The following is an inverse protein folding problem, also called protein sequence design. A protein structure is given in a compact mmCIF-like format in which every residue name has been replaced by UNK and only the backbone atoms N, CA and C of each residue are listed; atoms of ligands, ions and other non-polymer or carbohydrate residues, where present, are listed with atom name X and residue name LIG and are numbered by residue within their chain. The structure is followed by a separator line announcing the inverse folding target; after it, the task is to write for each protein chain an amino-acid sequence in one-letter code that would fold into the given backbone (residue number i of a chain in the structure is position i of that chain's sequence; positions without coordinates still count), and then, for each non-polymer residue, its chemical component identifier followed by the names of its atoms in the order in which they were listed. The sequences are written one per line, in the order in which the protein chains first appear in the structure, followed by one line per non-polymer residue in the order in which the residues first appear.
data_IF_015459016752
#
_entry.id   IF_015459016752
#
_cell.length_a   1.000
_cell.length_b   1.000
_cell.length_c   1.000
_cell.angle_alpha   90.00
_cell.angle_beta   90.00
_cell.angle_gamma   90.00
#
_symmetry.space_group_name_H-M   'P 1'
#
loop_
_entity.id
_entity.type
_entity.pdbx_description
1 polymer ?
#
# COMPACT_ATOMS: atom_id res chain seq x y z
N UNK A 1 -4.73 -19.10 4.66
CA UNK A 1 -5.88 -18.20 4.21
C UNK A 1 -6.40 -18.09 2.61
N UNK A 2 -5.12 -18.46 1.80
CA UNK A 2 -5.58 -18.91 0.41
C UNK A 2 -6.57 -20.18 0.51
N UNK A 3 -6.65 -21.30 1.34
CA UNK A 3 -7.66 -21.92 1.63
C UNK A 3 -8.29 -22.01 2.35
N UNK A 4 -9.03 -20.29 2.88
CA UNK A 4 -10.06 -20.17 3.83
C UNK A 4 -9.85 -20.52 4.91
N UNK A 5 -9.06 -21.58 5.35
CA UNK A 5 -8.74 -21.73 6.74
C UNK A 5 -8.20 -20.80 7.85
N UNK A 6 -9.22 -20.10 8.20
CA UNK A 6 -8.49 -18.40 8.56
C UNK A 6 -8.41 -18.89 10.19
N UNK A 7 -8.88 -19.25 10.80
CA UNK A 7 -8.18 -19.91 12.34
C UNK A 7 -6.58 -20.08 12.09
N UNK A 8 -6.41 -21.50 11.28
CA UNK A 8 -5.04 -22.06 11.50
C UNK A 8 -3.75 -20.74 10.43
N UNK A 9 -4.06 -19.76 10.05
CA UNK A 9 -3.82 -18.69 9.58
C UNK A 9 -3.94 -17.67 10.32
N UNK A 10 -4.58 -17.58 11.03
CA UNK A 10 -4.21 -16.40 12.61
C UNK A 10 -2.84 -17.09 13.27
N UNK A 11 -3.37 -17.90 13.91
CA UNK A 11 -2.62 -18.85 14.64
C UNK A 11 -1.38 -18.59 14.08
N UNK A 12 -1.24 -19.02 12.76
CA UNK A 12 0.54 -18.62 12.38
C UNK A 12 0.73 -17.19 12.50
N UNK A 13 0.19 -16.55 11.83
CA UNK A 13 0.46 -14.83 11.64
C UNK A 13 0.56 -14.26 12.63
N UNK A 14 -0.25 -14.79 14.01
CA UNK A 14 -0.18 -14.46 15.19
C UNK A 14 0.98 -14.55 16.13
N UNK A 15 1.32 -16.03 15.92
CA UNK A 15 2.42 -16.58 16.69
C UNK A 15 3.80 -16.06 15.76
N UNK A 16 3.83 -15.85 14.63
CA UNK A 16 5.31 -15.03 14.18
C UNK A 16 5.10 -13.69 13.96
N UNK A 17 4.00 -12.71 14.12
CA UNK A 17 3.98 -11.63 14.37
C UNK A 17 4.60 -11.36 15.74
N UNK A 18 4.03 -12.16 16.97
CA UNK A 18 4.94 -11.90 18.21
C UNK A 18 6.72 -12.01 18.33
N UNK A 19 6.97 -12.96 17.70
CA UNK A 19 8.52 -13.02 17.26
C UNK A 19 9.02 -11.94 16.42
N UNK A 20 8.33 -11.53 15.87
CA UNK A 20 8.82 -10.31 15.06
C UNK A 20 9.17 -10.25 13.80
N UNK A 21 8.52 -11.43 13.00
CA UNK A 21 8.44 -11.42 11.60
C UNK A 21 7.86 -10.26 10.69
N UNK A 22 8.30 -9.34 10.06
CA UNK A 22 7.51 -8.20 9.28
C UNK A 22 6.03 -8.50 8.73
N UNK A 23 6.52 -9.66 8.23
CA UNK A 23 5.48 -10.14 7.05
C UNK A 23 4.28 -10.97 7.60
N UNK A 24 4.14 -11.38 9.06
CA UNK A 24 3.64 -11.44 9.69
C UNK A 24 2.96 -10.63 10.58
N UNK A 25 3.76 -9.23 11.01
CA UNK A 25 2.71 -8.47 11.43
C UNK A 25 1.92 -7.91 10.02
N UNK A 26 2.34 -8.06 8.97
CA UNK A 26 1.28 -7.45 7.99
C UNK A 26 0.19 -8.42 8.03
N UNK A 27 0.07 -9.36 7.91
CA UNK A 27 -0.66 -10.32 7.57
C UNK A 27 -1.51 -10.13 9.01
N UNK A 28 -0.78 -10.10 10.06
CA UNK A 28 -2.02 -9.92 11.40
C UNK A 28 -2.75 -8.49 11.55
N UNK A 29 -2.46 -7.15 10.72
CA UNK A 29 -2.63 -6.28 10.36
C UNK A 29 -3.68 -6.31 9.73
N UNK A 30 -3.83 -7.33 8.74
CA UNK A 30 -4.93 -7.58 7.65
C UNK A 30 -5.98 -8.00 8.45
N UNK A 31 -5.55 -9.24 9.10
CA UNK A 31 -6.73 -9.92 9.56
C UNK A 31 -7.89 -8.90 10.88
N UNK A 32 -6.92 -8.11 11.39
CA UNK A 32 -7.23 -7.30 12.37
C UNK A 32 -8.36 -6.51 11.82
N UNK A 33 -7.87 -5.82 10.42
CA UNK A 33 -8.73 -5.10 9.72
C UNK A 33 -10.10 -6.16 9.20
N UNK A 34 -9.60 -6.86 8.53
CA UNK A 34 -11.44 -7.79 7.94
C UNK A 34 -12.09 -8.36 8.50
N UNK A 35 -11.05 -9.02 9.82
CA UNK A 35 -12.38 -9.46 11.05
C UNK A 35 -12.89 -11.41 10.71
N UNK A 36 -11.30 -11.51 10.09
CA UNK A 36 -11.96 -12.88 9.22
C UNK A 36 -11.75 -14.07 9.86
N UNK A 37 -11.46 -14.16 11.54
CA UNK A 37 -11.14 -15.08 12.54
C UNK A 37 -11.40 -14.73 13.75
N UNK A 38 -11.06 -13.55 14.54
CA UNK A 38 -10.82 -12.26 15.34
C UNK A 38 -12.01 -11.40 14.88
N UNK A 39 -12.49 -10.36 16.04
CA UNK A 39 -13.10 -9.27 15.75
C UNK A 39 -12.29 -8.37 15.20
N UNK A 40 -13.01 -7.49 14.04
CA UNK A 40 -12.40 -6.10 13.60
C UNK A 40 -11.93 -5.05 14.28
N UNK A 41 -10.32 -4.73 15.06
CA UNK A 41 -10.07 -3.97 15.23
C UNK A 41 -9.06 -3.23 14.35
N UNK A 42 -9.68 -1.68 13.95
CA UNK A 42 -9.05 -0.89 13.08
C UNK A 42 -7.72 -0.66 13.30
N UNK A 43 -7.81 -0.29 14.87
CA UNK A 43 -6.94 0.67 15.39
C UNK A 43 -5.63 -0.35 15.93
N UNK A 44 -6.05 -1.51 16.51
CA UNK A 44 -4.63 -2.53 16.38
C UNK A 44 -4.41 -3.37 14.84
N UNK A 45 -5.20 -2.81 13.96
CA UNK A 45 -4.73 -3.13 12.40
C UNK A 45 -3.47 -1.99 12.05
N UNK A 46 -3.82 -0.84 12.42
CA UNK A 46 -3.24 0.47 11.94
C UNK A 46 -1.73 0.48 12.40
N UNK A 47 -1.55 -0.23 13.99
CA UNK A 47 -0.89 -0.19 14.30
C UNK A 47 0.44 -1.41 14.00
N UNK A 48 0.01 -2.30 13.75
CA UNK A 48 0.79 -3.36 13.10
C UNK A 48 0.94 -3.49 11.66
N UNK A 49 0.08 -2.56 10.77
CA UNK A 49 0.70 -2.63 9.51
C UNK A 49 1.82 -1.17 9.63
N UNK A 50 1.79 0.17 10.77
CA UNK A 50 2.48 0.86 10.93
C UNK A 50 4.11 0.06 10.75
N UNK A 51 4.20 -1.22 11.87
CA UNK A 51 5.35 -1.87 12.09
C UNK A 51 5.80 -2.53 11.12
N UNK A 52 4.87 -2.76 10.21
CA UNK A 52 5.72 -4.01 9.03
C UNK A 52 5.91 -2.80 8.17
N UNK A 53 5.25 -1.57 7.94
CA UNK A 53 5.79 -0.62 7.17
C UNK A 53 7.33 -0.02 7.38
N UNK A 54 7.22 0.34 8.39
CA UNK A 54 8.78 1.01 9.60
C UNK A 54 9.79 -0.17 9.23
N UNK A 55 9.18 -1.81 8.62
CA UNK A 55 10.17 -3.02 8.49
C UNK A 55 10.52 -2.96 7.14
N UNK A 56 10.02 -2.07 6.25
CA UNK A 56 9.89 -1.96 4.77
C UNK A 56 9.36 -3.30 3.91
N UNK A 57 8.13 -3.07 4.65
CA UNK A 57 7.09 -4.27 3.94
C UNK A 57 6.31 -3.65 2.51
N UNK A 58 6.58 -3.47 1.33
CA UNK A 58 5.72 -2.38 0.94
C UNK A 58 4.65 -2.46 0.43
N UNK A 59 3.45 -3.87 0.97
CA UNK A 59 2.52 -3.88 0.93
C UNK A 59 1.51 -2.97 2.29
N UNK A 60 2.40 -3.49 3.15
CA UNK A 60 2.78 -2.34 4.13
C UNK A 60 2.41 -1.04 4.66
N UNK A 61 3.62 -0.54 3.77
CA UNK A 61 3.81 1.01 4.14
C UNK A 61 2.69 1.76 2.80
N UNK A 62 1.91 0.85 1.59
CA UNK A 62 1.29 1.31 1.02
C UNK A 62 -0.56 1.41 1.84
N UNK A 63 -0.34 0.06 2.17
CA UNK A 63 -2.02 0.34 3.50
C UNK A 63 -1.98 1.33 4.29
N UNK A 64 -0.78 1.63 5.23
CA UNK A 64 -0.34 2.50 6.14
C UNK A 64 -1.02 3.98 5.02
N UNK A 65 -0.20 4.06 4.44
CA UNK A 65 -0.42 5.43 4.08
C UNK A 65 -1.68 5.82 3.53
N UNK A 66 -2.27 4.50 2.75
CA UNK A 66 -3.65 4.48 2.58
C UNK A 66 -4.83 4.84 3.98
N UNK A 67 -4.45 4.42 4.99
CA UNK A 67 -5.32 3.96 6.46
C UNK A 67 -5.02 5.49 6.83
N UNK A 68 -4.02 6.34 6.69
CA UNK A 68 -3.58 7.57 7.23
C UNK A 68 -4.37 8.88 7.05
N UNK A 69 -4.81 8.72 5.31
CA UNK A 69 -5.63 9.32 4.48
C UNK A 69 -6.81 9.49 4.85
N UNK A 70 -7.49 8.40 6.04
CA UNK A 70 -8.82 7.88 6.46
C UNK A 70 -8.85 8.67 7.86
N UNK A 71 -7.43 9.69 8.08
CA UNK A 71 -7.75 9.63 9.58
C UNK A 71 -7.96 11.50 9.42
N UNK A 72 -8.21 12.25 10.40
CA UNK A 72 -9.01 13.56 10.40
C UNK A 72 -7.42 14.46 10.33
N UNK A 73 -6.55 14.15 11.01
CA UNK A 73 -5.31 15.29 10.91
C UNK A 73 -4.12 14.18 10.68
N UNK A 74 -4.19 13.72 9.15
CA UNK A 74 -2.86 12.77 8.67
C UNK A 74 -1.57 13.87 8.27
N UNK A 75 -0.27 13.93 8.56
CA UNK A 75 0.65 14.65 7.82
C UNK A 75 0.58 14.16 6.29
N UNK A 76 0.84 14.85 5.77
CA UNK A 76 0.33 14.74 3.97
C UNK A 76 2.25 14.25 3.57
N UNK A 77 2.93 14.81 4.12
CA UNK A 77 4.45 14.44 3.70
C UNK A 77 4.56 13.00 4.23
N UNK A 78 4.05 12.79 5.11
CA UNK A 78 4.24 11.24 5.87
C UNK A 78 3.93 10.34 4.81
N UNK A 79 2.42 10.60 4.57
CA UNK A 79 1.43 9.82 3.57
C UNK A 79 2.33 9.56 2.55
N UNK A 80 3.07 10.62 1.60
CA UNK A 80 3.49 10.52 0.30
C UNK A 80 4.97 10.04 0.13
N UNK A 81 5.73 9.94 1.35
CA UNK A 81 7.18 9.03 1.99
C UNK A 81 6.50 7.60 1.97
N UNK A 82 5.44 7.04 2.78
CA UNK A 82 5.62 5.73 2.68
C UNK A 82 4.85 5.23 1.43
N UNK A 83 4.05 5.93 0.75
CA UNK A 83 3.76 5.79 -0.69
C UNK A 83 5.01 5.81 -2.17
N UNK A 84 5.48 6.30 -1.57
CA UNK A 84 7.14 6.99 -1.84
C UNK A 84 8.31 5.51 -1.82
N UNK A 85 8.34 5.09 -0.45
CA UNK A 85 8.90 4.07 -0.41
C UNK A 85 8.44 2.50 -0.75
N UNK A 86 7.10 2.65 -0.78
CA UNK A 86 6.27 1.12 -1.45
C UNK A 86 6.81 0.96 -2.71
N UNK A 87 6.27 2.41 -3.62
CA UNK A 87 6.82 2.35 -4.80
C UNK A 87 8.46 2.05 -5.48
N UNK A 88 9.73 2.58 -4.41
CA UNK A 88 11.15 2.17 -4.73
C UNK A 88 11.22 0.99 -4.47
N UNK A 89 10.31 -0.21 -3.41
CA UNK A 89 10.81 -1.10 -3.54
C UNK A 89 9.79 -1.91 -4.53
N UNK A 90 9.13 -1.31 -5.62
CA UNK A 90 8.70 -1.83 -6.60
C UNK A 90 7.13 -2.45 -6.56
N UNK A 91 6.33 -1.88 -5.30
CA UNK A 91 5.15 -1.88 -5.39
C UNK A 91 4.22 -1.29 -6.58
N UNK A 92 3.95 -2.06 -7.46
CA UNK A 92 3.59 -2.03 -8.97
C UNK A 92 1.72 -1.05 -8.35
N UNK A 93 0.86 -1.26 -7.34
CA UNK A 93 -0.18 -0.31 -7.09
C UNK A 93 0.59 1.56 -6.29
N UNK A 94 1.92 1.19 -5.74
CA UNK A 94 2.27 2.28 -5.33
C UNK A 94 2.79 3.18 -6.33
N UNK A 95 3.26 2.62 -7.01
CA UNK A 95 4.30 3.04 -8.26
C UNK A 95 3.00 3.85 -9.23
N UNK A 96 1.79 3.47 -9.33
CA UNK A 96 1.12 4.10 -9.98
C UNK A 96 0.08 5.22 -9.37
N UNK A 97 -0.32 4.92 -7.87
CA UNK A 97 -1.17 5.97 -7.43
C UNK A 97 0.64 7.41 -6.77
N UNK A 98 1.80 6.86 -6.68
CA UNK A 98 2.53 8.26 -6.93
C UNK A 98 2.67 8.43 -8.10
N UNK A 99 2.52 7.98 -9.20
CA UNK A 99 2.28 8.01 -10.83
C UNK A 99 1.19 9.50 -10.80
N UNK A 100 -0.11 8.95 -10.03
CA UNK A 100 -1.32 9.72 -10.00
C UNK A 100 -1.26 11.22 -8.99
N UNK A 101 -0.39 11.50 -8.42
CA UNK A 101 -0.08 12.40 -7.90
C UNK A 101 0.83 13.24 -8.30
N UNK A 102 1.81 12.75 -8.50
CA UNK A 102 2.58 14.02 -10.10
C UNK A 102 2.14 13.92 -10.85
N UNK A 103 1.01 13.12 -11.54
CA UNK A 103 0.21 13.74 -12.93
C UNK A 103 -1.08 14.84 -12.61
N UNK A 104 -1.15 14.52 -11.67
CA UNK A 104 -2.66 15.77 -11.05
C UNK A 104 -2.93 16.37 -10.06
N UNK A 105 -1.49 16.35 -9.53
CA UNK A 105 -1.40 17.48 -8.68
C UNK A 105 -1.94 17.14 -7.19
N UNK A 106 -1.96 15.82 -6.97
CA UNK A 106 -2.57 15.49 -5.51
C UNK A 106 -2.21 15.72 -4.51
N UNK A 107 -2.70 15.60 -3.14
CA UNK A 107 -1.91 15.94 -1.74
C UNK A 107 -1.04 16.84 -2.00
N UNK A 108 -1.45 17.88 -2.78
CA UNK A 108 -0.77 19.86 -2.95
C UNK A 108 0.64 19.07 -3.21
N UNK A 109 1.31 17.91 -4.13
CA UNK A 109 2.39 18.07 -4.60
C UNK A 109 2.35 18.83 -6.23
N UNK A 110 3.53 19.50 -6.43
CA UNK A 110 3.82 20.03 -7.96
C UNK A 110 3.32 18.75 -8.85
N UNK A 111 2.70 19.38 -9.83
CA UNK A 111 2.44 18.54 -11.10
C UNK A 111 3.71 18.17 -11.84
N UNK A 112 4.03 16.54 -12.02
CA UNK A 112 5.43 16.31 -13.25
C UNK A 112 4.63 15.13 -14.03
N UNK A 113 4.91 15.55 -15.55
CA UNK A 113 4.42 14.61 -16.13
C UNK A 113 4.85 13.82 -16.43
N UNK A 114 6.65 14.05 -16.54
CA UNK A 114 7.33 13.57 -17.25
C UNK A 114 7.52 11.75 -16.53
N UNK A 115 7.96 12.42 -14.65
CA UNK A 115 8.11 11.41 -13.74
C UNK A 115 6.82 10.92 -13.54
N UNK A 116 5.93 11.29 -13.73
CA UNK A 116 4.47 10.58 -13.64
C UNK A 116 4.58 9.40 -14.70
N UNK A 117 4.61 9.83 -16.07
CA UNK A 117 4.55 8.62 -16.95
C UNK A 117 5.49 7.91 -16.87
N UNK A 118 6.38 7.73 -16.18
CA UNK A 118 7.77 7.16 -15.92
C UNK A 118 6.79 6.06 -15.09
N UNK A 119 6.56 6.75 -13.96
CA UNK A 119 6.36 6.23 -13.08
C UNK A 119 4.59 4.90 -13.17
N UNK A 120 3.88 5.53 -13.76
CA UNK A 120 3.06 4.67 -14.94
C UNK A 120 3.40 3.52 -15.31
N UNK A 121 4.58 3.96 -16.02
CA UNK A 121 4.88 2.90 -17.20
C UNK A 121 5.55 2.08 -16.39
N UNK A 122 6.60 1.92 -15.12
CA UNK A 122 7.15 1.04 -14.46
C UNK A 122 5.84 0.19 -13.65
N UNK A 123 4.84 0.86 -13.54
CA UNK A 123 2.84 -0.06 -12.93
C UNK A 123 3.29 -1.03 -13.65
N UNK A 124 2.76 -0.23 -14.88
CA UNK A 124 2.41 -1.03 -16.10
C UNK A 124 2.83 -2.09 -16.40
N UNK A 125 4.53 -2.52 -16.04
CA UNK A 125 5.46 -3.10 -16.67
C UNK A 125 5.45 -4.64 -15.49
N UNK A 126 4.79 -4.03 -14.31
CA UNK A 126 4.31 -4.76 -13.15
C UNK A 126 2.90 -5.38 -13.42
N UNK A 127 2.25 -5.20 -14.60
CA UNK A 127 1.17 -5.86 -14.57
C UNK A 127 0.07 -4.80 -13.57
N UNK A 128 0.11 -3.45 -13.29
CA UNK A 128 -0.73 -3.15 -12.71
C UNK A 128 -2.01 -2.45 -13.38
N UNK A 129 -3.43 -2.52 -12.90
CA UNK A 129 -4.18 -2.98 -14.43
C UNK A 129 -4.80 -1.41 -14.59
N UNK A 130 -4.77 -0.47 -13.57
CA UNK A 130 -4.93 0.97 -13.77
C UNK A 130 -3.67 1.74 -14.46
N UNK A 131 -2.24 1.56 -14.37
CA UNK A 131 -1.80 1.81 -15.07
C UNK A 131 -1.32 1.53 -16.69
N UNK A 132 -1.97 -0.19 -16.62
CA UNK A 132 -1.87 0.17 -18.31
C UNK A 132 -3.18 0.43 -18.90
N UNK A 133 -4.35 0.48 -18.32
CA UNK A 133 -5.24 1.63 -18.60
C UNK A 133 -5.07 3.05 -18.80
N UNK A 134 -4.49 3.30 -18.06
CA UNK A 134 -3.52 4.84 -18.15
C UNK A 134 -2.78 4.82 -18.99
N UNK A 135 -1.46 3.78 -19.29
CA UNK A 135 -1.06 4.07 -20.55
C UNK A 135 -1.78 4.18 -21.95
N UNK A 136 -2.79 2.92 -22.17
CA UNK A 136 -3.84 2.69 -23.14
C UNK A 136 -4.49 4.27 -23.59
N UNK A 137 -4.65 4.93 -22.64
CA UNK A 137 -5.43 6.08 -22.97
C UNK A 137 -4.50 7.44 -23.13
N UNK A 138 -3.71 7.31 -23.17
CA UNK A 138 -1.95 8.26 -23.08
C UNK A 138 -1.70 7.83 -24.50
N UNK A 139 -1.57 6.70 -25.21
CA UNK A 139 -1.67 6.31 -26.48
C UNK A 139 -2.26 6.70 -27.42
N UNK A 140 -3.32 6.89 -27.18
CA UNK A 140 -4.48 7.29 -28.14
C UNK A 140 -4.77 8.62 -28.09
N UNK A 141 -4.62 9.42 -27.30
CA UNK A 141 -3.98 11.46 -27.76
C UNK A 141 -3.36 11.54 -27.89
N UNK A 142 -1.67 11.13 -27.92
CA UNK A 142 -0.87 11.26 -29.14
C UNK A 142 -1.03 11.34 -30.54
#
# INVERSE_FOLDING_TARGET
HKEKNYKAAWECFDGHAKLGHKFAKYWKGYYLMSGYHVKKNSSEALRYFKMAADEGVPDAQLRYAFLLLEQEDYDVETVISYITQAADEGNATALYNLGDIYLHGKLGRAMDKDKAIELIKLAALKKQPKAMEALTRLSVVT
#
